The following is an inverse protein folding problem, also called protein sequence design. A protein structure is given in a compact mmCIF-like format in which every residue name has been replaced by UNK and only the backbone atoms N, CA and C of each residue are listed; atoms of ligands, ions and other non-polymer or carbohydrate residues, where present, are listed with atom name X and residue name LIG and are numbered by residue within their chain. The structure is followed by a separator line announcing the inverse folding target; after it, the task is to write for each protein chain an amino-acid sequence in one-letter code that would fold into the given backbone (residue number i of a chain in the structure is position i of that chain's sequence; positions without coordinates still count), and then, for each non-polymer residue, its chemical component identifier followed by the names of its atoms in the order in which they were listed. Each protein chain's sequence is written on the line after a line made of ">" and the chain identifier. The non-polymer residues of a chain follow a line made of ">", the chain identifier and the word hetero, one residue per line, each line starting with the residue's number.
data_IF_180909809450
#
_entry.id   IF_180909809450
#
_cell.length_a   1.000
_cell.length_b   1.000
_cell.length_c   1.000
_cell.angle_alpha   90.00
_cell.angle_beta   90.00
_cell.angle_gamma   90.00
#
_symmetry.space_group_name_H-M   'P 1'
#
loop_
_entity.id
_entity.type
_entity.pdbx_description
1 polymer ?
#
# COMPACT_ATOMS: atom_id res chain seq x y z
N UNK A 1 30.34 -32.14 -47.21
CA UNK A 1 28.67 -31.69 -46.68
C UNK A 1 28.44 -31.83 -44.83
N UNK A 2 29.73 -32.81 -44.21
CA UNK A 2 29.51 -32.74 -42.68
C UNK A 2 30.21 -31.89 -41.96
N UNK A 3 30.83 -30.70 -42.44
CA UNK A 3 31.34 -29.62 -42.10
C UNK A 3 30.06 -28.72 -41.57
N UNK A 4 29.25 -27.62 -42.76
CA UNK A 4 28.16 -27.31 -42.57
C UNK A 4 26.96 -27.57 -41.82
N UNK A 5 26.49 -28.56 -41.52
CA UNK A 5 25.80 -29.60 -40.79
C UNK A 5 26.16 -29.05 -39.65
N UNK A 6 27.22 -29.56 -38.91
CA UNK A 6 27.80 -28.82 -37.74
C UNK A 6 28.06 -27.44 -37.38
N UNK A 7 27.63 -26.25 -38.22
CA UNK A 7 27.73 -25.46 -38.05
C UNK A 7 26.43 -24.75 -37.96
N UNK A 8 25.45 -25.02 -38.51
CA UNK A 8 24.06 -24.79 -38.71
C UNK A 8 23.83 -25.24 -36.99
N UNK A 9 23.52 -26.57 -36.66
CA UNK A 9 23.31 -27.05 -35.75
C UNK A 9 23.87 -26.02 -34.35
N UNK A 10 25.02 -25.73 -34.07
CA UNK A 10 26.09 -25.13 -33.36
C UNK A 10 25.14 -23.61 -33.43
N UNK A 11 24.93 -23.14 -34.51
CA UNK A 11 24.37 -21.87 -34.36
C UNK A 11 22.76 -21.62 -33.48
N UNK A 12 21.99 -22.98 -33.88
CA UNK A 12 20.94 -22.78 -33.57
C UNK A 12 20.39 -23.61 -32.03
N UNK A 13 21.83 -24.11 -31.47
CA UNK A 13 21.39 -24.09 -29.68
C UNK A 13 22.04 -22.71 -29.33
N UNK A 14 23.34 -22.74 -29.97
CA UNK A 14 23.71 -20.74 -29.45
C UNK A 14 22.65 -19.84 -29.27
N UNK A 15 21.77 -20.01 -30.22
CA UNK A 15 20.56 -19.14 -30.53
C UNK A 15 19.55 -19.04 -29.30
N UNK A 16 19.11 -20.30 -29.27
CA UNK A 16 17.75 -20.52 -28.45
C UNK A 16 18.36 -20.30 -26.87
N UNK A 17 19.95 -20.87 -26.23
CA UNK A 17 20.11 -20.34 -25.18
C UNK A 17 20.42 -18.48 -25.12
N UNK A 18 20.71 -18.14 -26.09
CA UNK A 18 20.30 -16.68 -26.01
C UNK A 18 19.06 -16.33 -26.11
N UNK A 19 18.15 -16.85 -26.77
CA UNK A 19 16.74 -16.71 -26.39
C UNK A 19 16.20 -16.42 -24.92
N UNK A 20 16.16 -17.69 -24.60
CA UNK A 20 15.54 -18.49 -23.24
C UNK A 20 16.20 -17.26 -22.14
N UNK A 21 17.71 -17.33 -22.10
CA UNK A 21 17.98 -15.78 -21.35
C UNK A 21 17.56 -14.52 -21.43
N UNK A 22 17.40 -14.05 -22.79
CA UNK A 22 16.78 -13.07 -22.96
C UNK A 22 15.31 -13.16 -22.42
N UNK A 23 14.03 -13.88 -22.58
CA UNK A 23 13.14 -13.81 -21.94
C UNK A 23 13.19 -13.83 -20.25
N UNK A 24 14.07 -14.83 -20.22
CA UNK A 24 14.67 -14.97 -18.43
C UNK A 24 14.49 -13.66 -17.71
N UNK A 25 15.69 -12.86 -18.50
CA UNK A 25 16.06 -11.65 -17.95
C UNK A 25 14.70 -10.59 -17.77
N UNK A 26 13.93 -10.58 -19.33
CA UNK A 26 12.69 -9.81 -19.43
C UNK A 26 11.87 -10.27 -18.37
N UNK A 27 11.28 -11.47 -17.71
CA UNK A 27 10.48 -12.01 -16.41
C UNK A 27 10.83 -11.15 -15.69
N UNK A 28 12.25 -11.31 -15.20
CA UNK A 28 13.00 -10.52 -13.88
C UNK A 28 12.63 -9.26 -13.81
N UNK A 29 12.73 -9.05 -14.77
CA UNK A 29 12.75 -7.30 -14.91
C UNK A 29 11.38 -6.77 -14.85
N UNK A 30 10.23 -7.50 -15.27
CA UNK A 30 8.89 -7.17 -15.53
C UNK A 30 8.19 -7.60 -14.31
N UNK A 31 8.47 -8.68 -13.57
CA UNK A 31 8.39 -9.15 -11.98
C UNK A 31 9.62 -7.90 -10.77
N UNK A 32 10.28 -7.57 -11.24
CA UNK A 32 11.08 -6.61 -10.38
C UNK A 32 10.04 -5.18 -10.60
N UNK A 33 9.86 -5.10 -11.97
CA UNK A 33 9.09 -3.63 -12.18
C UNK A 33 7.99 -3.63 -11.37
N UNK A 34 6.90 -4.90 -11.23
CA UNK A 34 5.85 -4.55 -10.66
C UNK A 34 6.00 -5.23 -9.29
N UNK A 35 7.00 -5.29 -8.79
CA UNK A 35 7.32 -5.64 -7.06
C UNK A 35 7.58 -4.05 -6.49
N UNK A 36 8.86 -3.50 -7.51
CA UNK A 36 9.23 -1.90 -7.22
C UNK A 36 7.52 -1.14 -6.64
N UNK A 37 6.99 -1.62 -7.96
CA UNK A 37 5.67 -0.42 -8.02
C UNK A 37 4.89 -0.58 -7.06
N UNK A 38 4.37 -2.46 -6.44
CA UNK A 38 3.66 -2.28 -5.08
C UNK A 38 4.32 -2.04 -3.78
N UNK A 39 5.44 -2.21 -3.91
CA UNK A 39 6.44 -1.74 -2.81
C UNK A 39 6.51 -0.16 -2.89
N UNK A 40 6.58 0.91 -3.76
CA UNK A 40 6.47 2.17 -3.78
C UNK A 40 5.43 2.90 -3.75
N UNK A 41 4.24 2.15 -3.98
CA UNK A 41 2.89 2.85 -4.33
C UNK A 41 2.34 2.34 -2.70
N UNK A 42 2.38 2.32 -1.36
CA UNK A 42 1.23 1.94 -0.47
C UNK A 42 -0.47 2.13 -1.08
N UNK A 43 -0.58 0.75 -0.51
CA UNK A 43 -2.34 0.56 -1.06
C UNK A 43 -3.33 1.57 -0.23
N UNK A 44 -2.92 2.76 0.24
CA UNK A 44 -3.79 3.74 0.87
C UNK A 44 -4.24 4.16 -0.80
N UNK A 45 -5.66 4.60 -0.84
CA UNK A 45 -5.93 5.20 -1.94
C UNK A 45 -5.77 6.44 -1.72
N UNK A 46 -4.84 7.36 -2.43
CA UNK A 46 -4.69 8.55 -1.89
C UNK A 46 -5.83 9.43 -2.83
N UNK A 47 -6.91 9.62 -2.09
CA UNK A 47 -8.28 10.34 -2.59
C UNK A 47 -9.46 9.81 -3.43
N UNK A 48 -10.46 9.20 -2.86
CA UNK A 48 -11.73 9.07 -3.91
C UNK A 48 -13.08 8.91 -3.19
N UNK A 49 -12.62 8.78 -1.50
CA UNK A 49 -13.81 8.15 -0.99
C UNK A 49 -14.44 9.59 0.07
N UNK A 50 -15.43 9.68 0.24
CA UNK A 50 -15.53 10.90 1.39
C UNK A 50 -15.95 9.71 2.52
N UNK A 51 -15.48 10.59 3.80
CA UNK A 51 -16.07 9.74 5.15
C UNK A 51 -17.12 9.51 5.06
N UNK A 52 -17.67 8.04 6.10
CA UNK A 52 -18.75 8.35 6.02
C UNK A 52 -19.00 8.32 7.62
N UNK A 53 -20.09 8.27 8.23
CA UNK A 53 -20.84 8.79 9.72
C UNK A 53 -20.18 8.04 10.70
N UNK A 54 -19.88 6.92 10.47
CA UNK A 54 -19.51 6.09 11.20
C UNK A 54 -17.80 5.73 11.29
N UNK A 55 -16.93 6.75 10.53
CA UNK A 55 -15.30 6.22 10.09
C UNK A 55 -15.16 6.72 11.12
N UNK A 56 -13.64 6.64 11.10
CA UNK A 56 -12.80 6.98 11.90
C UNK A 56 -12.05 7.88 11.46
N UNK A 57 -11.63 9.12 11.91
CA UNK A 57 -11.42 10.31 11.24
C UNK A 57 -10.59 10.85 12.27
N UNK A 58 -8.93 10.66 11.32
CA UNK A 58 -7.85 11.24 12.54
C UNK A 58 -7.29 12.77 12.10
N UNK A 59 -6.82 13.98 12.16
CA UNK A 59 -6.08 14.82 11.52
C UNK A 59 -4.88 15.05 12.33
N UNK A 60 -3.62 15.29 11.31
CA UNK A 60 -2.46 15.78 11.69
C UNK A 60 -2.79 17.66 11.91
N UNK A 61 -2.59 17.71 12.91
CA UNK A 61 -2.20 19.29 13.58
C UNK A 61 -1.23 19.57 13.82
N UNK A 62 -0.55 20.48 13.42
CA UNK A 62 0.81 21.35 14.58
C UNK A 62 0.63 21.10 15.87
N UNK A 63 -0.27 20.94 17.02
CA UNK A 63 -0.12 20.44 17.95
C UNK A 63 -0.23 18.57 18.20
N UNK A 64 -0.24 18.43 17.31
CA UNK A 64 -0.38 16.24 17.00
C UNK A 64 -1.57 16.22 16.67
N UNK A 65 -1.96 14.50 17.01
CA UNK A 65 -2.83 13.74 16.59
C UNK A 65 -4.20 14.28 17.03
N UNK A 66 -5.33 14.34 16.48
CA UNK A 66 -6.58 15.00 16.72
C UNK A 66 -7.63 13.78 15.96
N UNK A 67 -8.98 13.17 16.67
CA UNK A 67 -9.95 12.97 16.31
C UNK A 67 -10.94 14.25 15.89
N UNK A 68 -11.63 13.99 14.23
CA UNK A 68 -12.40 14.44 14.07
C UNK A 68 -13.69 13.34 13.73
N UNK A 69 -14.96 14.33 13.74
CA UNK A 69 -15.92 13.98 13.31
C UNK A 69 -16.48 14.33 11.72
N UNK A 70 -15.82 15.06 11.55
CA UNK A 70 -16.02 15.74 9.61
C UNK A 70 -14.55 15.86 8.93
N UNK A 71 -13.42 16.07 9.52
CA UNK A 71 -12.23 15.76 8.76
C UNK A 71 -12.02 17.54 8.73
N UNK A 72 -13.15 18.50 9.03
CA UNK A 72 -12.80 19.65 9.53
C UNK A 72 -12.23 20.41 10.66
N UNK A 73 -13.02 20.21 10.96
CA UNK A 73 -13.03 20.37 12.97
C UNK A 73 -12.31 19.70 14.13
N UNK A 74 -11.17 19.95 14.95
CA UNK A 74 -10.56 19.19 15.96
C UNK A 74 -11.73 19.03 17.10
N UNK A 75 -12.16 17.46 17.31
CA UNK A 75 -12.98 17.20 18.06
C UNK A 75 -12.26 17.22 19.50
N UNK A 76 -11.14 16.28 19.26
CA UNK A 76 -10.44 16.23 20.34
C UNK A 76 -8.93 15.43 20.11
N UNK A 77 -7.94 16.41 21.11
CA UNK A 77 -6.23 15.86 20.45
C UNK A 77 -6.64 13.86 20.84
N UNK A 78 -5.29 13.53 20.60
CA UNK A 78 -5.37 11.71 20.78
C UNK A 78 -4.15 11.98 22.12
N UNK A 79 -4.37 11.28 23.58
CA UNK A 79 -3.37 10.94 23.74
C UNK A 79 -2.47 9.99 23.13
N UNK A 80 -1.33 9.62 24.09
CA UNK A 80 -0.62 8.66 23.76
C UNK A 80 -1.22 7.24 23.55
N UNK A 81 -0.89 6.74 22.80
CA UNK A 81 -1.18 4.97 22.88
C UNK A 81 -2.86 5.15 22.41
N UNK A 82 -3.89 6.17 22.20
CA UNK A 82 -4.53 6.01 21.48
C UNK A 82 -5.05 5.73 20.44
N UNK A 83 -3.83 6.12 19.46
CA UNK A 83 -3.53 5.89 18.42
C UNK A 83 -4.03 4.32 17.62
N UNK A 84 -3.03 3.44 18.43
CA UNK A 84 -3.08 2.08 18.86
C UNK A 84 -4.29 1.53 19.45
N UNK A 85 -5.00 1.88 20.64
CA UNK A 85 -6.26 1.25 20.78
C UNK A 85 -7.45 1.78 19.72
N UNK A 86 -7.28 2.66 18.82
CA UNK A 86 -8.45 3.25 17.53
C UNK A 86 -8.04 1.97 16.73
N UNK A 87 -6.72 1.97 15.86
CA UNK A 87 -6.66 0.96 15.05
C UNK A 87 -6.90 -0.83 15.33
N UNK A 88 -6.61 -1.40 16.89
CA UNK A 88 -6.89 -2.26 17.09
C UNK A 88 -8.54 -2.43 17.35
N UNK A 89 -9.36 -1.47 17.45
CA UNK A 89 -11.18 -1.27 17.64
C UNK A 89 -11.20 -1.18 15.82
N UNK A 90 -10.96 -0.79 14.77
CA UNK A 90 -10.51 -1.16 13.36
C UNK A 90 -10.42 -2.65 13.12
N UNK A 91 -9.28 -3.33 13.98
CA UNK A 91 -9.53 -5.05 13.72
C UNK A 91 -10.40 -5.43 13.83
N UNK A 92 -10.92 -4.95 15.30
CA UNK A 92 -11.80 -5.79 15.71
C UNK A 92 -13.53 -5.47 14.81
N UNK A 93 -13.64 -4.30 14.49
CA UNK A 93 -14.54 -4.15 13.42
C UNK A 93 -14.66 -3.06 12.17
N UNK A 94 -14.39 -4.32 11.03
CA UNK A 94 -13.66 -4.07 9.84
C UNK A 94 -14.51 -3.18 8.77
N UNK A 95 -15.63 -2.83 9.15
CA UNK A 95 -17.10 -2.25 8.73
C UNK A 95 -16.77 -1.02 8.04
N UNK A 96 -15.67 -0.35 9.27
CA UNK A 96 -15.15 1.31 9.84
C UNK A 96 -13.91 1.78 8.62
N UNK A 97 -13.93 2.56 8.00
CA UNK A 97 -13.13 3.07 7.83
C UNK A 97 -12.08 4.08 8.03
N UNK A 98 -10.32 4.07 7.97
CA UNK A 98 -9.80 5.37 8.27
C UNK A 98 -9.11 6.24 7.53
N UNK A 99 -9.50 7.27 8.05
CA UNK A 99 -9.88 8.67 6.79
C UNK A 99 -8.73 9.24 7.84
N UNK A 100 -7.45 9.83 7.11
CA UNK A 100 -5.96 10.47 8.15
C UNK A 100 -5.75 11.70 7.21
N UNK A 101 -6.09 12.79 7.85
CA UNK A 101 -6.39 14.52 7.29
C UNK A 101 -5.32 15.06 7.48
N UNK A 102 -4.30 15.75 6.61
CA UNK A 102 -3.08 16.54 6.95
C UNK A 102 -3.85 17.61 7.42
N UNK A 103 -3.62 18.63 8.14
CA UNK A 103 -3.94 19.94 8.43
C UNK A 103 -2.73 20.89 9.11
N UNK A 104 -1.78 20.56 8.78
CA UNK A 104 -0.63 21.57 8.97
C UNK A 104 0.29 20.67 10.29
N UNK A 105 0.23 19.35 10.49
CA UNK A 105 1.23 18.31 11.37
C UNK A 105 2.61 17.77 10.30
N UNK A 106 2.93 17.06 10.97
CA UNK A 106 3.91 16.13 10.21
C UNK A 106 2.88 15.04 9.01
N UNK A 107 3.63 15.51 7.63
CA UNK A 107 3.22 14.09 6.50
C UNK A 107 4.32 13.36 6.69
N UNK A 108 5.24 13.08 7.08
CA UNK A 108 5.99 12.03 7.06
C UNK A 108 5.47 11.23 8.15
N UNK A 109 4.78 12.15 9.18
CA UNK A 109 4.39 10.92 10.39
C UNK A 109 3.39 10.48 10.25
N UNK A 110 2.16 11.49 9.56
CA UNK A 110 1.30 10.78 9.37
C UNK A 110 1.18 9.69 7.57
N UNK A 111 1.89 9.41 6.93
CA UNK A 111 2.44 8.41 5.86
C UNK A 111 3.17 7.00 6.79
N UNK A 112 3.74 7.26 7.88
CA UNK A 112 4.28 6.32 8.39
C UNK A 112 3.06 5.86 9.24
N UNK A 113 2.47 6.31 9.78
CA UNK A 113 1.09 6.01 10.17
C UNK A 113 0.02 5.61 9.59
N UNK A 114 0.02 5.96 8.29
CA UNK A 114 -0.84 5.35 7.09
C UNK A 114 -0.04 3.93 6.81
N UNK A 115 1.17 3.55 6.94
CA UNK A 115 1.65 2.32 6.18
C UNK A 115 1.31 1.42 7.71
N UNK A 116 1.85 2.05 8.76
CA UNK A 116 1.26 0.79 9.96
C UNK A 116 -0.27 0.69 10.07
N UNK A 117 -1.08 1.27 9.98
CA UNK A 117 -2.48 1.15 9.85
C UNK A 117 -2.39 -0.08 8.67
N UNK A 118 -2.41 0.31 7.61
CA UNK A 118 -2.24 -0.90 6.41
C UNK A 118 -2.30 -2.24 6.53
N UNK A 119 -0.82 -2.58 7.29
CA UNK A 119 0.23 -3.51 7.22
C UNK A 119 -0.59 -4.10 8.63
N UNK A 120 -1.35 -3.62 9.64
CA UNK A 120 -2.30 -3.93 10.53
C UNK A 120 -3.89 -4.63 10.02
N UNK A 121 -4.06 -4.04 9.16
CA UNK A 121 -5.38 -4.47 8.62
C UNK A 121 -6.03 -5.19 7.14
N UNK A 122 -4.84 -6.05 6.93
CA UNK A 122 -4.53 -6.72 5.54
C UNK A 122 -4.54 -8.44 5.48
N UNK A 123 -5.23 -9.21 6.74
CA UNK A 123 -5.10 -10.32 7.03
C UNK A 123 -6.71 -10.96 7.15
N UNK A 124 -6.94 -11.40 6.22
CA UNK A 124 -8.04 -12.87 6.51
C UNK A 124 -7.98 -14.01 5.50
N UNK A 125 -7.90 -15.28 5.96
CA UNK A 125 -7.78 -16.34 4.46
C UNK A 125 -9.02 -16.66 3.99
N UNK A 126 -10.02 -16.31 4.02
CA UNK A 126 -11.43 -16.35 3.89
C UNK A 126 -12.29 -15.50 2.91
N UNK A 127 -11.64 -14.98 2.50
CA UNK A 127 -12.25 -13.29 1.14
C UNK A 127 -13.55 -13.00 1.20
N UNK A 128 -13.84 -12.75 2.91
CA UNK A 128 -14.73 -11.80 3.24
C UNK A 128 -14.05 -10.12 3.14
N UNK A 129 -14.65 -9.13 3.47
CA UNK A 129 -14.16 -7.82 3.70
C UNK A 129 -13.88 -7.98 5.09
N UNK A 130 -12.17 -8.28 4.53
CA UNK A 130 -11.74 -8.40 5.95
C UNK A 130 -10.65 -6.91 6.29
N UNK A 131 -10.99 -5.88 5.09
CA UNK A 131 -9.93 -4.80 5.50
C UNK A 131 -11.06 -3.01 5.51
N UNK A 132 -10.81 -2.74 6.66
CA UNK A 132 -10.86 -0.72 6.93
C UNK A 132 -10.06 -0.66 5.77
N UNK A 133 -10.45 0.18 4.83
CA UNK A 133 -9.93 0.88 4.26
C UNK A 133 -9.25 2.29 4.45
N UNK A 134 -7.94 2.50 3.98
CA UNK A 134 -7.03 3.87 4.89
C UNK A 134 -7.17 4.66 3.48
N UNK A 135 -7.27 5.95 3.94
CA UNK A 135 -7.84 6.73 3.00
C UNK A 135 -7.17 7.93 4.03
N UNK A 136 -6.23 8.61 2.52
CA UNK A 136 -5.07 9.31 3.34
C UNK A 136 -5.12 10.67 2.46
N UNK A 137 -5.58 11.88 3.02
CA UNK A 137 -5.98 13.43 2.81
C UNK A 137 -5.19 14.25 2.66
N UNK A 138 -4.13 15.03 2.05
CA UNK A 138 -2.87 15.77 1.60
C UNK A 138 -3.54 16.59 0.70
N UNK A 139 -4.32 18.03 1.64
CA UNK A 139 -4.84 19.24 1.16
C UNK A 139 -3.73 20.15 1.76
#
# INVERSE_FOLDING_TARGET
>A
MARYLKRAVSEVEDHDVSKELFLGIMMLMLTLGIMILNVSQPVWRVHHHDPEADDVILMYTPDGKAVSADGKSVRRMLRPGEFQTILNGLVADPDRNLHLYLKGGSRERMVNDAAYADSLLSTAPSGEKVRPAVFVHMW
#
